data_IF_081573622419
#
_entry.id   IF_081573622419
#
_cell.length_a   1.000
_cell.length_b   1.000
_cell.length_c   1.000
_cell.angle_alpha   90.00
_cell.angle_beta   90.00
_cell.angle_gamma   90.00
#
_symmetry.space_group_name_H-M   'P 1'
#
loop_
_entity.id
_entity.type
_entity.pdbx_description
1 polymer ?
#
# COMPACT_ATOMS: atom_id res chain seq x y z
N UNK A 1 30.31 -13.58 -16.52
CA UNK A 1 28.68 -13.70 -16.09
C UNK A 1 28.79 -13.34 -14.57
N UNK A 2 27.55 -12.67 -14.28
CA UNK A 2 26.87 -11.91 -13.36
C UNK A 2 27.11 -10.50 -13.54
N UNK A 3 26.20 -10.09 -15.05
CA UNK A 3 25.73 -8.35 -14.68
C UNK A 3 24.52 -8.18 -14.53
N UNK A 4 23.72 -9.19 -14.88
CA UNK A 4 22.21 -9.02 -14.87
C UNK A 4 20.89 -9.31 -14.05
N UNK A 5 21.69 -8.58 -12.93
CA UNK A 5 21.02 -9.15 -11.43
C UNK A 5 21.39 -7.37 -11.15
N UNK A 6 21.09 -6.32 -12.08
CA UNK A 6 20.66 -4.63 -11.95
C UNK A 6 19.53 -4.43 -11.74
N UNK A 7 19.04 -4.34 -9.92
CA UNK A 7 17.60 -4.31 -9.60
C UNK A 7 17.34 -2.47 -10.44
N UNK A 8 16.41 -2.65 -11.55
CA UNK A 8 15.56 -2.01 -12.88
C UNK A 8 14.77 -1.35 -11.66
N UNK A 9 14.89 -0.23 -10.96
CA UNK A 9 14.22 0.81 -10.33
C UNK A 9 13.03 1.41 -11.14
N UNK A 10 12.14 1.43 -11.09
CA UNK A 10 11.05 2.59 -11.36
C UNK A 10 11.73 3.85 -11.73
N UNK A 11 11.45 4.51 -12.89
CA UNK A 11 11.87 5.71 -12.65
C UNK A 11 11.11 6.66 -11.52
N UNK A 12 11.65 7.22 -10.92
CA UNK A 12 10.67 8.47 -9.96
C UNK A 12 9.91 8.88 -10.38
N UNK A 13 8.75 9.79 -10.62
CA UNK A 13 7.95 10.52 -11.01
C UNK A 13 8.90 11.66 -11.01
N UNK A 14 8.93 12.98 -12.28
CA UNK A 14 9.81 14.04 -11.66
C UNK A 14 9.35 14.87 -10.73
N UNK A 15 10.26 15.12 -9.33
CA UNK A 15 9.59 16.57 -8.60
C UNK A 15 8.93 17.47 -9.04
N UNK A 16 7.40 17.39 -8.90
CA UNK A 16 6.36 18.94 -9.03
C UNK A 16 7.33 19.73 -8.15
N UNK A 17 7.77 20.63 -8.56
CA UNK A 17 8.15 21.91 -7.56
C UNK A 17 7.13 22.54 -7.21
N UNK A 18 6.17 21.76 -7.67
CA UNK A 18 4.31 22.18 -6.29
C UNK A 18 4.68 21.60 -5.44
N UNK A 19 5.65 21.80 -4.32
CA UNK A 19 5.39 20.74 -3.27
C UNK A 19 4.40 21.33 -2.48
N UNK A 20 3.61 20.99 -2.26
CA UNK A 20 1.60 20.74 -2.01
C UNK A 20 2.31 20.75 -0.28
N UNK A 21 2.68 21.77 0.69
CA UNK A 21 3.01 21.60 2.28
C UNK A 21 2.53 20.43 2.43
N UNK A 22 2.59 19.92 2.92
CA UNK A 22 2.59 18.52 3.57
C UNK A 22 1.92 19.01 4.99
N UNK A 23 1.04 19.14 5.06
CA UNK A 23 -0.08 19.90 6.57
C UNK A 23 -0.27 18.73 7.42
N UNK A 24 0.08 18.79 8.36
CA UNK A 24 -0.11 17.56 9.35
C UNK A 24 -1.25 17.17 9.64
N UNK A 25 -2.85 17.46 9.21
CA UNK A 25 -3.97 16.69 9.33
C UNK A 25 -3.68 15.29 7.85
N UNK A 26 -2.86 15.71 6.78
CA UNK A 26 -2.61 14.40 6.07
C UNK A 26 -2.31 13.62 6.65
N UNK A 27 -1.92 13.08 7.27
CA UNK A 27 -0.92 11.59 8.25
C UNK A 27 -2.70 10.92 8.56
N UNK A 28 -3.28 11.50 8.41
CA UNK A 28 -5.18 10.86 8.58
C UNK A 28 -5.50 9.84 7.06
N UNK A 29 -4.84 10.59 6.33
CA UNK A 29 -5.32 10.04 4.75
C UNK A 29 -4.16 9.69 4.24
N UNK A 30 -4.23 8.84 3.15
CA UNK A 30 -3.70 8.16 2.32
C UNK A 30 -2.80 8.79 1.20
N UNK A 31 -1.48 9.07 1.14
CA UNK A 31 -0.82 9.47 -0.19
C UNK A 31 -0.46 8.29 -1.30
N UNK A 32 -0.52 8.93 -2.54
CA UNK A 32 0.07 8.51 -3.78
C UNK A 32 1.40 8.86 -3.71
N UNK A 33 2.29 7.28 -3.36
CA UNK A 33 3.66 7.40 -3.34
C UNK A 33 4.26 7.10 -4.72
N UNK A 34 3.84 5.95 -5.67
CA UNK A 34 3.87 5.78 -6.57
C UNK A 34 2.54 5.73 -8.00
N UNK A 35 2.53 5.91 -9.00
CA UNK A 35 1.57 5.71 -10.06
C UNK A 35 0.85 4.61 -9.76
N UNK A 36 -0.67 4.75 -9.02
CA UNK A 36 -1.19 3.40 -8.49
C UNK A 36 -0.98 2.50 -6.89
N UNK A 37 0.07 3.44 -6.27
CA UNK A 37 0.53 2.63 -5.03
C UNK A 37 0.12 3.45 -4.28
N UNK A 38 -0.78 3.90 -2.79
CA UNK A 38 -0.76 4.36 -2.53
C UNK A 38 -0.71 3.67 -0.41
N UNK A 39 -0.21 4.96 0.01
CA UNK A 39 0.19 4.32 1.53
C UNK A 39 -0.51 5.43 2.39
N UNK A 40 -0.97 4.81 3.99
CA UNK A 40 -1.96 5.79 3.81
C UNK A 40 -1.70 4.85 5.57
N UNK A 41 -2.55 5.26 6.98
CA UNK A 41 -2.80 4.92 8.04
C UNK A 41 -3.89 3.87 7.93
N UNK A 42 -4.26 3.41 8.73
CA UNK A 42 -5.64 2.24 9.04
C UNK A 42 -7.32 3.22 9.19
N UNK A 43 -7.02 4.65 9.20
CA UNK A 43 -8.54 5.23 9.33
C UNK A 43 -8.65 5.42 7.64
N UNK A 44 -7.57 5.73 6.83
CA UNK A 44 -7.55 5.44 5.30
C UNK A 44 -8.43 4.50 4.92
N UNK A 45 -8.63 3.19 5.48
CA UNK A 45 -9.03 2.12 5.12
C UNK A 45 -10.58 1.61 6.40
N UNK A 46 -11.00 2.65 6.91
CA UNK A 46 -11.91 2.65 7.85
C UNK A 46 -12.85 2.50 6.62
N UNK A 47 -14.63 1.89 6.76
CA UNK A 47 -16.21 1.40 6.64
C UNK A 47 -16.66 3.29 5.93
N UNK A 48 -15.80 4.32 6.49
CA UNK A 48 -16.55 5.25 5.96
C UNK A 48 -15.84 6.05 5.17
N UNK A 49 -14.50 5.63 4.61
CA UNK A 49 -13.77 5.70 3.40
C UNK A 49 -14.27 4.76 2.00
N UNK A 50 -14.81 4.11 1.93
CA UNK A 50 -15.18 3.45 1.02
C UNK A 50 -15.46 4.17 -0.08
N UNK A 51 -16.58 5.18 -0.37
CA UNK A 51 -16.68 5.92 -1.69
C UNK A 51 -15.02 6.91 -2.32
N UNK A 52 -13.87 6.80 -1.09
CA UNK A 52 -12.60 6.95 -1.55
C UNK A 52 -11.89 6.29 -2.30
N UNK A 53 -11.85 5.16 -1.67
CA UNK A 53 -11.09 3.73 -2.04
C UNK A 53 -11.56 3.69 -3.74
N UNK A 54 -13.05 3.99 -3.94
CA UNK A 54 -13.32 3.31 -5.15
C UNK A 54 -13.43 4.46 -5.94
N UNK A 55 -13.60 5.55 -5.68
CA UNK A 55 -12.98 6.50 -6.38
C UNK A 55 -11.63 6.39 -6.88
N UNK A 56 -10.65 6.34 -6.05
CA UNK A 56 -8.98 6.34 -5.93
C UNK A 56 -8.96 4.85 -7.07
N UNK A 57 -9.85 3.97 -7.32
CA UNK A 57 -9.73 2.95 -7.76
C UNK A 57 -9.06 1.72 -7.57
N UNK A 58 -8.78 1.82 -6.03
CA UNK A 58 -8.27 0.34 -5.08
C UNK A 58 -9.31 -0.59 -5.12
N UNK A 59 -7.73 -1.52 -5.72
CA UNK A 59 -8.79 -2.83 -6.09
C UNK A 59 -8.09 -4.24 -4.85
N UNK A 60 -7.09 -3.38 -4.54
CA UNK A 60 -5.85 -4.88 -3.48
C UNK A 60 -5.58 -3.43 -1.72
N UNK A 61 -5.11 -4.53 -1.12
CA UNK A 61 -5.25 -3.86 0.11
C UNK A 61 -3.93 -4.54 0.84
N UNK A 62 -2.74 -4.11 1.20
CA UNK A 62 -2.17 -5.15 2.31
C UNK A 62 -2.18 -4.02 3.71
N UNK A 63 -2.96 -4.81 4.50
CA UNK A 63 -3.12 -4.70 5.58
C UNK A 63 -2.39 -5.28 7.40
N UNK A 64 -1.21 -4.35 7.25
CA UNK A 64 -0.31 -3.95 8.55
C UNK A 64 -0.67 -3.98 9.71
N UNK A 65 -0.60 -5.20 10.66
CA UNK A 65 -0.88 -4.52 12.02
C UNK A 65 -1.03 -6.22 12.68
N UNK A 66 -0.53 -5.86 14.00
CA UNK A 66 -0.50 -6.71 15.37
C UNK A 66 -1.65 -7.66 15.47
N UNK A 67 -1.94 -8.80 16.17
CA UNK A 67 -3.21 -9.28 16.67
C UNK A 67 -3.92 -8.55 17.25
N UNK A 68 -3.31 -8.19 18.40
CA UNK A 68 -3.56 -7.39 19.55
C UNK A 68 -4.76 -6.27 18.84
N UNK A 69 -3.98 -5.66 17.52
CA UNK A 69 -4.88 -4.50 16.78
C UNK A 69 -6.23 -5.18 15.74
N UNK A 70 -6.00 -6.51 15.69
CA UNK A 70 -6.93 -6.96 15.06
C UNK A 70 -8.63 -6.73 15.20
N UNK A 71 -8.94 -6.32 16.53
CA UNK A 71 -10.15 -5.86 16.78
C UNK A 71 -10.66 -4.27 15.64
N UNK A 72 -9.73 -3.33 15.57
CA UNK A 72 -9.72 -2.53 14.85
C UNK A 72 -9.13 -2.31 13.06
N UNK A 73 -7.87 -2.73 13.28
CA UNK A 73 -6.99 -2.49 12.05
C UNK A 73 -7.47 -4.13 11.39
N UNK A 74 -8.54 -4.20 10.47
CA UNK A 74 -9.23 -5.26 9.82
C UNK A 74 -9.55 -4.94 8.20
N UNK A 75 -9.68 -6.00 7.39
CA UNK A 75 -10.73 -6.16 6.37
C UNK A 75 -11.89 -5.22 6.28
N UNK A 76 -12.05 -4.34 6.12
CA UNK A 76 -13.54 -3.79 6.16
C UNK A 76 -14.17 -4.01 5.12
N UNK A 77 -13.74 -4.53 3.73
CA UNK A 77 -14.67 -5.19 2.93
C UNK A 77 -14.04 -6.00 1.71
N UNK A 78 -14.68 -6.95 2.56
CA UNK A 78 -13.81 -8.46 2.18
C UNK A 78 -14.31 -8.70 0.64
N UNK A 79 -15.40 -8.31 0.13
CA UNK A 79 -15.89 -8.58 -0.84
C UNK A 79 -15.76 -7.75 -1.98
N UNK A 80 -14.95 -6.24 -1.68
CA UNK A 80 -14.96 -5.30 -2.73
C UNK A 80 -13.26 -5.16 -2.97
N UNK A 81 -12.88 -5.79 -2.20
CA UNK A 81 -11.14 -5.52 -2.43
C UNK A 81 -10.31 -6.98 -1.74
N UNK A 82 -9.66 -7.29 -2.35
CA UNK A 82 -8.41 -8.47 -2.48
C UNK A 82 -7.45 -7.96 -0.80
N UNK A 83 -7.29 -8.58 -0.03
CA UNK A 83 -6.55 -8.20 1.09
C UNK A 83 -5.22 -9.36 1.02
N UNK A 84 -4.34 -8.80 1.61
CA UNK A 84 -3.65 -9.49 2.18
C UNK A 84 -3.33 -8.77 3.50
N UNK A 85 -3.01 -9.82 4.76
CA UNK A 85 -3.20 -9.54 6.03
C UNK A 85 -1.80 -9.84 6.67
N UNK A 86 -1.32 -8.87 6.99
CA UNK A 86 0.06 -9.42 7.73
C UNK A 86 0.26 -9.05 9.07
N UNK A 87 0.63 -10.07 10.58
CA UNK A 87 1.02 -10.21 11.27
C UNK A 87 2.09 -9.57 11.58
N UNK A 88 2.43 -8.06 11.77
CA UNK A 88 3.95 -7.70 12.36
C UNK A 88 3.83 -6.32 13.19
N UNK A 89 4.64 -6.75 14.44
CA UNK A 89 4.59 -5.70 15.66
C UNK A 89 6.00 -4.84 15.20
N UNK A 90 5.44 -3.54 15.63
CA UNK A 90 6.02 -2.61 15.78
C UNK A 90 7.13 -2.25 16.19
N UNK A 91 7.96 -2.88 16.32
CA UNK A 91 9.19 -3.01 16.93
C UNK A 91 10.98 -3.54 16.31
N UNK A 92 11.97 -3.19 16.77
CA UNK A 92 12.85 -2.98 15.86
C UNK A 92 13.45 -4.48 15.77
N UNK A 93 13.24 -5.22 16.42
CA UNK A 93 13.52 -6.92 16.11
C UNK A 93 12.68 -7.66 15.38
N UNK A 94 11.24 -7.24 15.09
CA UNK A 94 10.28 -7.94 13.83
C UNK A 94 11.13 -8.30 12.66
N UNK A 95 11.18 -9.21 12.63
CA UNK A 95 11.73 -9.75 10.98
C UNK A 95 10.57 -9.76 9.67
N UNK A 96 10.55 -8.24 8.99
CA UNK A 96 9.84 -8.17 8.07
C UNK A 96 10.36 -8.12 7.05
N UNK A 97 11.44 -8.73 6.71
CA UNK A 97 12.31 -8.96 5.87
C UNK A 97 11.69 -9.62 5.19
N UNK A 98 11.32 -10.86 5.46
CA UNK A 98 10.83 -12.19 5.40
C UNK A 98 9.54 -11.96 4.49
N UNK A 99 9.06 -11.45 4.90
CA UNK A 99 7.66 -11.07 3.71
C UNK A 99 7.79 -9.96 2.57
N UNK A 100 9.05 -9.61 2.30
CA UNK A 100 9.45 -8.34 0.88
C UNK A 100 8.48 -9.65 -0.11
N UNK A 101 9.12 -10.56 -0.83
CA UNK A 101 8.54 -10.95 -1.72
C UNK A 101 6.94 -11.35 -2.40
N UNK A 102 6.87 -11.77 -1.06
CA UNK A 102 4.98 -11.79 -0.64
C UNK A 102 4.39 -10.52 -1.02
N UNK A 103 5.14 -9.74 -0.33
CA UNK A 103 4.01 -8.05 -0.91
C UNK A 103 4.74 -7.50 -1.96
N UNK A 104 5.87 -8.06 -2.37
CA UNK A 104 6.12 -7.39 -3.65
C UNK A 104 5.26 -8.82 -4.98
N UNK A 105 5.64 -9.48 -4.72
CA UNK A 105 4.62 -10.41 -5.47
C UNK A 105 3.24 -10.17 -5.35
N UNK A 106 2.62 -9.67 -4.88
CA UNK A 106 0.80 -9.22 -4.31
C UNK A 106 1.01 -7.60 -5.02
N UNK A 107 1.85 -6.75 -5.08
CA UNK A 107 2.05 -5.51 -5.99
C UNK A 107 2.29 -5.77 -7.34
N UNK A 108 2.95 -6.50 -7.67
CA UNK A 108 2.93 -6.67 -9.07
C UNK A 108 2.19 -7.53 -9.66
N UNK A 109 1.46 -8.30 -9.07
CA UNK A 109 0.22 -8.91 -9.89
C UNK A 109 -0.81 -7.94 -10.04
N UNK A 110 -1.48 -6.90 -8.87
CA UNK A 110 -2.03 -5.81 -8.47
C UNK A 110 -1.82 -4.92 -9.83
N UNK A 111 -0.71 -4.54 -10.16
CA UNK A 111 -0.37 -3.63 -11.03
C UNK A 111 -0.37 -4.04 -12.38
N UNK A 112 -0.01 -5.22 -12.78
CA UNK A 112 0.16 -5.86 -14.21
C UNK A 112 -1.20 -6.15 -14.19
N UNK A 113 -2.09 -6.27 -13.79
CA UNK A 113 -3.61 -6.65 -14.07
C UNK A 113 -4.27 -5.04 -14.30
N UNK A 114 -3.99 -4.02 -13.64
CA UNK A 114 -4.05 -2.62 -14.11
C UNK A 114 -4.01 -2.32 -14.98
N UNK A 115 -2.60 -2.37 -15.60
CA UNK A 115 -2.04 -2.05 -16.75
C UNK A 115 -2.94 -1.98 -18.21
N UNK A 116 -3.74 -3.63 -18.41
CA UNK A 116 -4.96 -4.00 -19.25
C UNK A 116 -6.22 -2.98 -19.04
N UNK A 117 -5.99 -1.83 -17.95
CA UNK A 117 -7.34 -1.39 -18.09
C UNK A 117 -7.62 0.14 -18.94
N UNK A 118 -6.33 0.47 -19.37
CA UNK A 118 -5.79 1.57 -19.58
C UNK A 118 -5.76 1.42 -21.13
#
# INVERSE_FOLDING_TARGET
MDEDNKLHFPSLPASKDDLMDWAYPMRREMQEILPGLFLGPYSAAMKSKLSVLERQGITHMVCVRQDIEANFIKPNFPHKFRYLVLDIADNPVENIIRYFPMIKEFIDDCLASGEERY
#
